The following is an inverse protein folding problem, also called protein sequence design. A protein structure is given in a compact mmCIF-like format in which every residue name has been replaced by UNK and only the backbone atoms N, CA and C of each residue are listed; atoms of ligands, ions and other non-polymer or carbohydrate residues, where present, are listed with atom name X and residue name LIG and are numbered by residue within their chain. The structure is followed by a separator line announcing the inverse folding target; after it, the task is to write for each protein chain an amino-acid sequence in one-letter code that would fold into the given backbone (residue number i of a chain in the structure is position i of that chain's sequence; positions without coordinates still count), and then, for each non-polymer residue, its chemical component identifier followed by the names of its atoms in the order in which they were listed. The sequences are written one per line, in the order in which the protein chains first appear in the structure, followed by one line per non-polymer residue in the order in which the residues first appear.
data_IF_222813899093
#
_entry.id   IF_222813899093
#
_cell.length_a   1.000
_cell.length_b   1.000
_cell.length_c   1.000
_cell.angle_alpha   90.00
_cell.angle_beta   90.00
_cell.angle_gamma   90.00
#
_symmetry.space_group_name_H-M   'P 1'
#
loop_
_entity.id
_entity.type
_entity.pdbx_description
1 polymer ?
#
# COMPACT_ATOMS: atom_id res chain seq x y z
N UNK A 1 7.46 -0.81 27.89
CA UNK A 1 8.29 -0.81 27.43
C UNK A 1 7.86 -1.53 26.37
N UNK A 2 7.89 -2.84 26.77
CA UNK A 2 7.87 -4.17 25.30
C UNK A 2 6.69 -4.20 24.20
N UNK A 3 5.53 -2.85 24.72
CA UNK A 3 4.07 -2.96 24.00
C UNK A 3 4.84 -1.75 23.30
N UNK A 4 5.20 -0.56 23.88
CA UNK A 4 5.51 0.37 23.21
C UNK A 4 7.10 0.14 22.08
N UNK A 5 7.88 -0.45 22.14
CA UNK A 5 8.97 -1.27 21.53
C UNK A 5 7.96 -2.12 20.00
N UNK A 6 6.65 -2.61 20.71
CA UNK A 6 6.13 -3.40 19.61
C UNK A 6 5.28 -3.14 18.68
N UNK A 7 4.80 -1.41 18.80
CA UNK A 7 4.16 -0.33 18.44
C UNK A 7 5.19 0.16 17.39
N UNK A 8 6.11 0.49 17.69
CA UNK A 8 7.34 1.23 17.36
C UNK A 8 7.58 0.06 15.77
N UNK A 9 7.78 -0.80 16.47
CA UNK A 9 8.41 -1.39 14.88
C UNK A 9 6.83 -1.74 14.22
N UNK A 10 5.94 -1.70 14.82
CA UNK A 10 4.45 -1.73 13.67
C UNK A 10 4.20 -0.76 12.89
N UNK A 11 4.67 0.67 13.47
CA UNK A 11 4.73 1.32 12.82
C UNK A 11 5.43 1.53 11.40
N UNK A 12 6.25 1.13 12.19
CA UNK A 12 8.02 1.57 10.98
C UNK A 12 7.61 0.69 10.10
N UNK A 13 7.11 -0.36 9.98
CA UNK A 13 6.82 -1.74 8.85
C UNK A 13 5.60 -1.59 8.13
N UNK A 14 4.93 -0.67 8.84
CA UNK A 14 3.47 -0.32 8.08
C UNK A 14 3.96 1.39 6.89
N UNK A 15 5.08 2.24 7.74
CA UNK A 15 5.34 2.93 6.87
C UNK A 15 6.43 2.81 5.51
N UNK A 16 7.07 1.71 6.46
CA UNK A 16 8.05 1.28 5.19
C UNK A 16 7.01 0.38 3.84
N UNK A 17 5.69 -0.46 4.36
CA UNK A 17 4.97 -1.24 3.45
C UNK A 17 4.60 -0.33 2.73
N UNK A 18 4.44 1.11 3.36
CA UNK A 18 3.38 1.87 1.76
C UNK A 18 4.46 2.98 1.25
N UNK A 19 5.91 2.11 1.08
CA UNK A 19 6.17 2.30 -0.27
C UNK A 19 6.34 1.65 -1.12
N UNK A 20 6.21 0.17 -0.52
CA UNK A 20 6.22 -1.01 -1.95
C UNK A 20 5.35 -0.66 -3.03
N UNK A 21 5.25 -1.57 -4.01
CA UNK A 21 4.48 -1.15 -5.10
C UNK A 21 3.49 -2.51 -4.71
N UNK A 22 2.48 -1.74 -4.73
CA UNK A 22 1.38 -2.55 -4.80
C UNK A 22 -0.26 -2.22 -5.74
N UNK A 23 0.51 -1.96 -6.88
CA UNK A 23 -0.36 -1.12 -8.18
C UNK A 23 -1.68 -2.40 -8.33
N UNK A 24 -1.20 -3.42 -8.26
CA UNK A 24 -2.26 -4.67 -8.22
C UNK A 24 -2.87 -5.15 -7.51
N UNK A 25 -2.77 -4.69 -6.27
CA UNK A 25 -3.83 -5.20 -5.18
C UNK A 25 -5.08 -4.39 -5.34
N UNK A 26 -5.31 -3.65 -6.50
CA UNK A 26 -6.58 -2.86 -6.20
C UNK A 26 -7.15 -2.33 -7.47
N UNK A 27 -8.55 -3.31 -8.17
CA UNK A 27 -9.73 -2.87 -8.36
C UNK A 27 -9.93 -4.28 -9.36
N UNK A 28 -11.44 -4.36 -8.85
CA UNK A 28 -12.20 -5.59 -9.62
C UNK A 28 -12.08 -6.61 -9.47
N UNK A 29 -11.78 -7.27 -8.35
CA UNK A 29 -12.58 -8.74 -8.35
C UNK A 29 -11.23 -9.66 -9.53
N UNK A 30 -10.25 -8.95 -9.81
CA UNK A 30 -9.40 -9.54 -10.49
C UNK A 30 -8.13 -9.73 -9.67
N UNK A 31 -8.07 -11.08 -8.83
CA UNK A 31 -7.19 -11.61 -8.16
C UNK A 31 -6.06 -10.94 -8.18
N UNK A 32 -5.22 -11.23 -7.15
CA UNK A 32 -3.47 -10.81 -7.25
C UNK A 32 -3.13 -11.74 -8.01
N UNK A 33 -3.66 -12.91 -8.00
CA UNK A 33 -3.51 -14.35 -8.16
C UNK A 33 -3.67 -13.93 -10.07
N UNK A 34 -4.04 -12.97 -10.48
CA UNK A 34 -4.21 -13.10 -12.02
C UNK A 34 -3.01 -12.67 -12.57
N UNK A 35 -2.09 -12.13 -11.64
CA UNK A 35 -0.37 -11.22 -12.47
C UNK A 35 0.18 -12.65 -12.07
N UNK A 36 1.30 -12.29 -13.18
CA UNK A 36 2.83 -13.18 -12.48
C UNK A 36 3.74 -12.16 -12.47
N UNK A 37 4.98 -13.15 -12.18
CA UNK A 37 5.83 -12.04 -11.49
C UNK A 37 7.30 -12.76 -12.26
N UNK A 38 8.10 -11.89 -12.80
CA UNK A 38 9.46 -13.12 -13.26
C UNK A 38 10.84 -11.86 -13.15
N UNK A 39 11.82 -13.01 -13.49
CA UNK A 39 13.10 -11.93 -13.35
C UNK A 39 13.36 -10.80 -14.68
N UNK A 40 12.92 -11.92 -15.78
CA UNK A 40 13.24 -11.09 -17.39
C UNK A 40 12.05 -10.34 -17.60
N UNK A 41 12.52 -8.95 -18.10
CA UNK A 41 11.73 -8.02 -18.77
C UNK A 41 10.71 -8.68 -19.83
N UNK A 42 10.84 -9.42 -20.08
CA UNK A 42 10.64 -10.25 -21.56
C UNK A 42 10.03 -11.72 -20.88
N UNK A 43 9.16 -12.04 -20.73
CA UNK A 43 9.23 -13.89 -20.74
C UNK A 43 9.43 -14.52 -21.96
N UNK A 44 10.42 -14.93 -22.07
CA UNK A 44 11.00 -16.10 -23.45
C UNK A 44 10.69 -17.48 -22.74
N UNK A 45 10.39 -17.79 -21.74
CA UNK A 45 10.16 -19.17 -21.07
C UNK A 45 9.44 -19.35 -19.90
N UNK A 46 8.28 -20.12 -19.93
CA UNK A 46 7.25 -20.05 -18.65
C UNK A 46 8.03 -20.52 -17.37
N UNK A 47 9.04 -20.89 -17.55
CA UNK A 47 9.45 -21.59 -16.03
C UNK A 47 10.14 -20.96 -15.75
N UNK A 48 10.13 -19.24 -15.58
CA UNK A 48 10.86 -18.56 -14.48
C UNK A 48 9.52 -17.41 -14.14
N UNK A 49 8.42 -18.20 -14.09
CA UNK A 49 7.27 -16.87 -14.15
C UNK A 49 6.49 -17.60 -13.06
N UNK A 50 5.70 -16.94 -11.95
CA UNK A 50 5.70 -16.92 -10.79
C UNK A 50 4.09 -16.24 -10.74
N UNK A 51 2.90 -16.58 -9.74
CA UNK A 51 2.29 -15.75 -9.49
C UNK A 51 2.69 -15.09 -8.36
N UNK A 52 1.57 -13.40 -8.53
CA UNK A 52 2.11 -12.38 -7.42
C UNK A 52 1.45 -13.08 -6.51
N UNK A 53 2.27 -12.75 -5.61
CA UNK A 53 1.27 -12.88 -4.08
C UNK A 53 1.87 -11.65 -3.46
N UNK A 54 1.15 -10.74 -2.60
CA UNK A 54 1.20 -9.62 -1.72
C UNK A 54 2.36 -9.56 -0.92
N UNK A 55 2.68 -10.93 -0.07
CA UNK A 55 3.94 -11.68 0.34
C UNK A 55 5.61 -11.49 -0.35
N UNK A 56 5.16 -11.55 -1.88
CA UNK A 56 6.61 -11.10 -2.78
C UNK A 56 6.78 -9.71 -2.99
N UNK A 57 5.61 -8.87 -2.98
CA UNK A 57 5.50 -7.39 -2.85
C UNK A 57 6.25 -6.96 -1.98
N UNK A 58 6.27 -7.95 -0.73
CA UNK A 58 7.14 -7.02 0.85
C UNK A 58 8.25 -7.77 0.30
N UNK A 59 8.56 -8.77 0.32
CA UNK A 59 10.03 -9.35 0.11
C UNK A 59 11.00 -8.96 -0.55
N UNK A 60 12.37 -8.91 0.16
CA UNK A 60 13.53 -8.40 -0.42
C UNK A 60 13.80 -9.35 -1.44
N UNK A 61 13.97 -10.81 -1.35
CA UNK A 61 14.12 -12.24 -2.48
C UNK A 61 13.60 -11.51 -3.96
N UNK A 62 12.73 -11.27 -4.06
CA UNK A 62 11.79 -10.95 -5.16
C UNK A 62 11.60 -9.28 -5.43
N UNK A 63 12.71 -8.41 -4.57
CA UNK A 63 13.10 -7.30 -5.65
C UNK A 63 13.51 -7.30 -6.94
N UNK A 64 13.38 -6.58 -7.45
CA UNK A 64 13.55 -5.91 -9.24
C UNK A 64 12.72 -6.99 -9.78
N UNK A 65 12.08 -8.19 -9.62
CA UNK A 65 10.95 -8.94 -10.43
C UNK A 65 9.96 -8.08 -10.95
N UNK A 66 9.57 -8.41 -12.43
CA UNK A 66 9.24 -7.44 -13.05
C UNK A 66 8.02 -8.05 -12.60
N UNK A 67 6.21 -6.81 -13.19
CA UNK A 67 4.95 -7.75 -13.03
C UNK A 67 4.58 -7.78 -14.31
N UNK A 68 4.41 -9.31 -14.79
CA UNK A 68 3.71 -9.05 -15.85
C UNK A 68 1.84 -8.87 -16.02
N UNK A 69 1.74 -7.72 -16.38
CA UNK A 69 0.31 -7.13 -16.75
C UNK A 69 0.27 -7.73 -18.34
N UNK A 70 -0.94 -8.75 -18.70
CA UNK A 70 -1.44 -8.78 -20.28
C UNK A 70 -1.31 -7.25 -21.04
N UNK A 71 -1.58 -6.00 -20.56
CA UNK A 71 -1.49 -4.37 -20.81
C UNK A 71 -0.03 -4.49 -21.41
N UNK A 72 0.15 -4.03 -22.32
CA UNK A 72 1.56 -4.34 -23.40
C UNK A 72 2.31 -2.70 -23.57
N UNK A 73 2.20 -1.94 -22.14
CA UNK A 73 2.75 -0.81 -22.09
C UNK A 73 4.01 -0.36 -20.86
N UNK A 74 3.65 -0.85 -19.38
CA UNK A 74 4.42 -1.17 -18.39
C UNK A 74 4.68 -2.27 -17.36
N UNK A 75 5.65 -2.35 -17.04
CA UNK A 75 6.24 -3.99 -16.48
C UNK A 75 6.91 -3.47 -15.25
N UNK A 76 6.05 -2.95 -14.09
CA UNK A 76 6.58 -2.36 -13.25
C UNK A 76 7.63 -3.69 -12.13
N UNK A 77 8.55 -3.01 -11.18
CA UNK A 77 9.19 -4.28 -10.59
C UNK A 77 8.78 -3.97 -9.21
N UNK A 78 8.75 -5.11 -8.90
CA UNK A 78 8.53 -4.93 -6.87
C UNK A 78 9.82 -4.38 -6.70
N UNK A 79 9.63 -3.71 -5.25
CA UNK A 79 10.81 -2.69 -4.63
C UNK A 79 10.09 -3.58 -2.80
N UNK A 80 9.87 -4.42 -2.50
CA UNK A 80 10.31 -4.62 -1.36
C UNK A 80 11.26 -4.99 -0.78
N UNK A 81 11.19 -4.64 0.67
CA UNK A 81 12.46 -4.50 1.12
C UNK A 81 12.74 -5.45 2.60
N UNK A 82 11.59 -6.20 2.86
CA UNK A 82 11.54 -6.80 4.40
C UNK A 82 12.05 -8.13 3.75
N UNK A 83 12.97 -8.44 4.82
CA UNK A 83 13.41 -10.03 5.07
C UNK A 83 12.62 -11.02 5.27
N UNK A 84 12.71 -12.41 4.68
CA UNK A 84 11.62 -13.32 4.41
C UNK A 84 10.46 -13.58 5.37
N UNK A 85 11.13 -13.87 6.70
CA UNK A 85 10.47 -14.21 7.66
C UNK A 85 9.57 -12.85 7.99
N UNK A 86 10.43 -11.26 8.08
CA UNK A 86 9.59 -9.95 7.88
C UNK A 86 8.51 -10.13 7.41
N UNK A 87 8.39 -10.24 5.67
CA UNK A 87 7.41 -10.18 4.87
C UNK A 87 5.95 -11.50 5.60
N UNK A 88 6.30 -12.15 5.57
CA UNK A 88 5.25 -13.60 6.48
C UNK A 88 4.96 -12.96 7.63
N UNK A 89 5.57 -12.46 8.69
CA UNK A 89 5.07 -11.42 9.98
C UNK A 89 4.33 -11.04 9.42
N UNK A 90 4.45 -9.64 8.85
CA UNK A 90 3.89 -8.48 8.35
C UNK A 90 2.74 -9.55 7.64
N UNK A 91 2.25 -10.09 6.78
CA UNK A 91 1.47 -10.75 6.17
C UNK A 91 0.46 -11.19 7.30
N UNK A 92 0.78 -11.87 7.78
CA UNK A 92 0.22 -12.24 8.92
C UNK A 92 -0.90 -12.37 9.08
N UNK A 93 -0.35 -10.83 9.96
CA UNK A 93 -0.92 -9.77 10.74
C UNK A 93 -1.24 -8.45 10.18
N UNK A 94 -1.06 -8.28 8.93
CA UNK A 94 -1.93 -6.67 7.73
C UNK A 94 -2.66 -7.56 6.43
N UNK A 95 -3.15 -6.64 6.11
CA UNK A 95 -4.32 -7.39 4.88
C UNK A 95 -3.44 -5.76 4.69
N UNK A 96 -3.35 -6.06 3.12
CA UNK A 96 -3.59 -4.49 2.33
C UNK A 96 -5.01 -4.59 1.41
N UNK A 97 -5.42 -3.51 2.11
CA UNK A 97 -7.06 -3.18 1.62
C UNK A 97 -7.60 -2.26 0.33
N UNK A 98 -6.30 -0.94 0.44
CA UNK A 98 -6.26 -0.36 -0.66
C UNK A 98 -5.11 0.40 -0.79
N UNK A 99 -4.66 0.46 -2.08
CA UNK A 99 -2.89 1.57 -1.83
C UNK A 99 -3.46 1.98 -3.51
N UNK A 100 -3.04 3.31 -2.96
CA UNK A 100 -2.80 4.41 -4.09
C UNK A 100 -1.33 5.12 -4.15
N UNK A 101 -1.02 4.55 -5.64
CA UNK A 101 0.24 4.51 -6.11
C UNK A 101 0.54 5.83 -6.14
N UNK A 102 1.72 6.35 -6.06
CA UNK A 102 2.35 7.81 -6.51
C UNK A 102 2.13 8.33 -7.69
N UNK A 103 1.01 9.56 -7.42
CA UNK A 103 0.49 10.34 -8.06
C UNK A 103 1.32 11.08 -8.68
N UNK A 104 1.02 12.01 -9.97
CA UNK A 104 2.18 13.11 -10.35
C UNK A 104 2.48 14.32 -9.78
N UNK A 105 1.65 13.98 -8.34
CA UNK A 105 1.56 15.22 -7.20
C UNK A 105 2.32 14.95 -6.36
N UNK A 106 2.97 13.70 -6.09
CA UNK A 106 4.21 13.04 -5.05
C UNK A 106 3.08 12.01 -4.03
N UNK A 107 1.57 12.36 -4.04
CA UNK A 107 0.97 11.67 -3.11
C UNK A 107 0.86 10.27 -2.86
N UNK A 108 1.21 9.58 -1.96
CA UNK A 108 1.00 8.14 -1.99
C UNK A 108 0.30 7.96 -0.25
N UNK A 109 -0.39 6.55 -0.51
CA UNK A 109 -1.15 6.40 0.78
C UNK A 109 -1.61 4.69 0.47
N UNK A 110 -1.56 4.27 1.51
CA UNK A 110 -2.03 2.52 1.57
C UNK A 110 -3.11 2.52 3.10
N UNK A 111 -4.45 1.76 2.62
CA UNK A 111 -5.11 1.62 3.89
C UNK A 111 -4.96 -0.16 3.91
N UNK A 112 -4.43 -0.47 5.14
CA UNK A 112 -3.96 -1.63 5.79
C UNK A 112 -5.58 -2.48 6.79
N UNK A 113 -5.38 -3.24 7.00
CA UNK A 113 -6.59 -3.96 7.86
C UNK A 113 -5.55 -4.93 8.81
N UNK A 114 -5.17 -4.72 10.12
CA UNK A 114 -5.08 -5.18 11.79
C UNK A 114 -5.55 -5.97 11.93
N UNK A 115 -5.41 -7.50 11.44
CA UNK A 115 -6.30 -8.62 12.23
C UNK A 115 -6.32 -9.00 12.99
N UNK A 116 -4.98 -8.60 14.23
CA UNK A 116 -5.14 -8.79 15.52
C UNK A 116 -5.93 -7.92 16.10
N UNK A 117 -5.67 -6.67 15.72
CA UNK A 117 -6.22 -5.79 16.36
C UNK A 117 -7.68 -5.73 15.81
N UNK A 118 -8.30 -5.80 14.76
CA UNK A 118 -9.63 -5.54 14.00
C UNK A 118 -9.29 -4.40 13.95
N UNK A 119 -8.59 -3.45 13.63
CA UNK A 119 -8.48 -2.18 13.14
C UNK A 119 -7.94 -1.53 11.81
N UNK A 120 -8.79 -0.56 10.88
CA UNK A 120 -7.89 -0.34 9.39
C UNK A 120 -7.44 0.92 10.12
N UNK A 121 -6.00 0.75 9.28
CA UNK A 121 -4.63 1.36 9.76
C UNK A 121 -4.55 2.12 8.57
N UNK A 122 -4.23 3.45 8.15
CA UNK A 122 -4.08 4.08 6.97
C UNK A 122 -2.41 4.74 7.54
N UNK A 123 -1.55 4.65 6.19
CA UNK A 123 0.04 4.79 6.39
C UNK A 123 0.14 5.66 4.80
N UNK A 124 0.58 7.08 5.45
CA UNK A 124 0.69 7.80 4.16
C UNK A 124 1.97 7.89 4.35
N UNK A 125 2.57 8.22 2.25
CA UNK A 125 3.83 8.06 1.93
C UNK A 125 4.14 9.86 1.80
N UNK A 126 5.28 9.91 3.43
CA UNK A 126 5.92 11.74 2.96
C UNK A 126 5.89 12.27 2.00
N UNK A 127 5.41 13.36 1.53
CA UNK A 127 6.51 14.47 0.98
C UNK A 127 6.48 15.60 2.01
N UNK A 128 7.85 16.34 2.05
CA UNK A 128 7.90 17.04 3.14
C UNK A 128 6.76 18.21 3.30
N UNK A 129 6.15 18.51 4.15
CA UNK A 129 5.81 20.09 4.58
C UNK A 129 3.89 19.98 4.50
N UNK A 130 3.43 19.01 4.09
CA UNK A 130 1.79 18.88 3.73
C UNK A 130 1.37 18.15 4.55
N UNK A 131 1.60 17.15 5.38
CA UNK A 131 1.00 15.69 5.95
C UNK A 131 0.68 16.21 7.48
N UNK A 132 0.76 17.27 8.12
CA UNK A 132 0.59 17.58 9.39
C UNK A 132 -1.01 16.96 9.71
N UNK A 133 -1.38 16.47 11.06
CA UNK A 133 -2.68 15.92 11.60
C UNK A 133 -3.59 17.39 11.43
N UNK A 134 -3.00 18.43 11.87
CA UNK A 134 -3.89 19.76 11.74
C UNK A 134 -4.16 20.33 10.17
N UNK A 135 -3.01 19.62 9.35
CA UNK A 135 -3.39 20.17 7.56
C UNK A 135 -4.40 18.94 6.88
N UNK A 136 -4.46 17.38 7.81
CA UNK A 136 -5.22 16.85 7.44
C UNK A 136 -6.94 17.05 8.54
N UNK A 137 -7.29 17.84 9.50
CA UNK A 137 -8.07 18.69 9.78
C UNK A 137 -8.96 19.34 9.22
N UNK A 138 -7.70 20.47 9.11
CA UNK A 138 -8.12 21.58 8.02
C UNK A 138 -8.77 21.07 6.45
N UNK A 139 -8.16 19.92 5.74
CA UNK A 139 -8.99 19.87 4.47
C UNK A 139 -9.89 19.26 4.65
N UNK A 140 -10.80 18.88 6.01
CA UNK A 140 -11.66 18.68 6.32
C UNK A 140 -12.50 19.62 6.46
N UNK A 141 -12.20 20.83 6.63
CA UNK A 141 -13.19 22.03 7.14
C UNK A 141 -13.17 22.77 5.32
N UNK A 142 -12.06 22.57 4.37
CA UNK A 142 -12.17 23.59 3.41
C UNK A 142 -11.98 22.86 1.99
N UNK A 143 -13.00 22.08 1.75
CA UNK A 143 -13.05 21.09 0.55
C UNK A 143 -13.59 22.49 -0.47
N UNK A 144 -12.05 23.21 -1.19
CA UNK A 144 -12.58 24.06 -2.47
C UNK A 144 -11.12 24.99 -2.94
N UNK A 145 -10.03 24.03 -2.74
CA UNK A 145 -8.77 25.04 -3.44
C UNK A 145 -7.74 24.50 -4.28
N UNK A 146 -7.46 24.82 -5.56
CA UNK A 146 -7.05 23.57 -6.38
C UNK A 146 -5.32 23.26 -6.24
N UNK A 147 -5.15 22.16 -5.24
CA UNK A 147 -3.89 22.16 -4.98
C UNK A 147 -3.94 20.12 -5.40
N UNK A 148 -3.23 19.92 -6.19
CA UNK A 148 -3.14 18.67 -7.25
C UNK A 148 -2.40 17.56 -6.10
N UNK A 149 -1.94 17.84 -4.67
CA UNK A 149 -1.93 16.66 -3.90
C UNK A 149 -3.09 16.78 -2.94
N UNK A 150 -3.68 18.09 -2.89
CA UNK A 150 -5.13 17.81 -1.85
C UNK A 150 -6.29 17.22 -2.34
N UNK A 151 -6.31 17.22 -3.87
CA UNK A 151 -7.43 16.51 -4.47
C UNK A 151 -6.64 15.00 -4.91
N UNK A 152 -5.32 14.32 -4.57
CA UNK A 152 -4.98 12.89 -4.53
C UNK A 152 -5.39 12.27 -2.98
N UNK A 153 -5.50 13.23 -2.38
CA UNK A 153 -6.10 12.81 -0.64
C UNK A 153 -7.48 12.58 -1.09
N UNK A 154 -8.52 13.71 -1.37
CA UNK A 154 -9.63 13.28 -1.66
C UNK A 154 -10.10 12.17 -2.23
N UNK A 155 -9.44 12.13 -3.32
CA UNK A 155 -9.79 11.07 -4.64
C UNK A 155 -9.44 9.43 -3.95
N UNK A 156 -8.02 9.16 -2.93
CA UNK A 156 -8.35 8.19 -1.91
C UNK A 156 -8.99 8.11 -1.01
N UNK A 157 -9.14 9.29 -0.52
CA UNK A 157 -10.23 9.61 0.77
C UNK A 157 -11.37 8.88 -0.12
N UNK A 158 -12.11 9.12 -0.61
CA UNK A 158 -13.58 8.55 -1.70
C UNK A 158 -13.11 7.28 -1.73
N UNK A 159 -11.95 6.64 -2.52
CA UNK A 159 -12.07 5.60 -2.68
C UNK A 159 -11.85 4.75 -1.56
N UNK A 160 -11.38 4.87 -0.49
CA UNK A 160 -11.47 4.31 0.79
C UNK A 160 -12.71 4.08 1.69
N UNK A 161 -13.41 4.89 1.29
CA UNK A 161 -14.81 5.38 1.95
C UNK A 161 -15.84 4.29 1.87
N UNK A 162 -15.90 3.63 0.49
CA UNK A 162 -16.70 2.48 0.48
C UNK A 162 -16.17 1.53 1.46
N UNK A 163 -15.13 0.84 1.84
CA UNK A 163 -14.40 -0.08 2.49
C UNK A 163 -14.97 0.35 3.92
N UNK A 164 -14.63 1.26 4.30
CA UNK A 164 -14.74 2.35 5.93
C UNK A 164 -16.21 2.43 6.55
N UNK A 165 -17.61 2.70 4.92
CA UNK A 165 -18.42 3.27 5.41
C UNK A 165 -19.42 2.38 6.60
N UNK A 166 -19.26 1.10 7.48
CA UNK A 166 -19.55 0.30 8.48
C UNK A 166 -18.57 0.11 9.35
N UNK A 167 -17.36 0.96 9.33
CA UNK A 167 -16.30 0.97 10.43
C UNK A 167 -16.63 1.85 11.04
N UNK A 168 -16.56 1.94 12.58
CA UNK A 168 -16.88 2.45 13.74
C UNK A 168 -15.12 3.54 13.74
N UNK A 169 -15.23 4.79 13.87
CA UNK A 169 -14.49 5.91 13.84
C UNK A 169 -13.44 5.27 14.79
N UNK A 170 -13.92 4.66 15.85
CA UNK A 170 -12.62 4.46 16.96
C UNK A 170 -11.66 3.21 16.51
N UNK A 171 -11.88 2.55 15.41
CA UNK A 171 -11.11 1.50 14.60
C UNK A 171 -10.64 1.85 13.54
N UNK A 172 -10.27 3.29 12.98
CA UNK A 172 -9.62 3.85 12.23
C UNK A 172 -8.28 4.75 12.78
N UNK A 173 -7.24 4.16 12.32
CA UNK A 173 -5.95 4.60 13.01
C UNK A 173 -5.07 5.77 11.75
N UNK A 174 -4.90 6.58 11.67
CA UNK A 174 -4.04 7.29 10.83
C UNK A 174 -2.55 7.74 11.17
N UNK A 175 -1.55 6.76 10.77
CA UNK A 175 -0.59 7.35 10.54
C UNK A 175 0.12 8.10 9.71
#
# INVERSE_FOLDING_TARGET
MKELINNLRDYAELAQASYFNFMYINNDEREMDSYKIGQNRFPKDKDNIENLEYTKTLSKKYKDYFIYDDSIALYPTLNGEFGEIQAKNFAKKYEIKFHQPNTASGFSATLFYDKEKDKFVVGFRGTEGLWSMDTLADIGLTFGKGDFQLNALKQFLLDIAPILNKVDSNNIIIL
#
